data_IF_305867177225
#
_entry.id   IF_305867177225
#
_cell.length_a   1.000
_cell.length_b   1.000
_cell.length_c   1.000
_cell.angle_alpha   90.00
_cell.angle_beta   90.00
_cell.angle_gamma   90.00
#
_symmetry.space_group_name_H-M   'P 1'
#
loop_
_entity.id
_entity.type
_entity.pdbx_description
1 polymer ?
#
# COMPACT_ATOMS: atom_id res chain seq x y z
N UNK A 1 10.57 -13.63 -19.20
CA UNK A 1 11.85 -13.86 -17.64
C UNK A 1 11.50 -13.13 -17.01
N UNK A 2 11.92 -13.25 -15.65
CA UNK A 2 11.22 -13.12 -14.30
C UNK A 2 12.16 -12.31 -13.48
N UNK A 3 11.46 -10.96 -12.98
CA UNK A 3 12.27 -10.51 -12.35
C UNK A 3 12.20 -10.20 -10.95
N UNK A 4 12.72 -10.14 -10.08
CA UNK A 4 12.30 -9.74 -8.73
C UNK A 4 13.57 -8.92 -8.35
N UNK A 5 12.79 -7.24 -7.72
CA UNK A 5 13.35 -6.34 -7.39
C UNK A 5 13.44 -6.61 -5.56
N UNK A 6 13.98 -6.54 -4.59
CA UNK A 6 13.58 -6.28 -3.15
C UNK A 6 13.56 -4.57 -2.71
N UNK A 7 12.77 -3.75 -3.06
CA UNK A 7 12.60 -2.39 -2.50
C UNK A 7 12.79 -2.37 -0.69
N UNK A 8 12.27 -3.14 0.09
CA UNK A 8 12.31 -3.03 1.03
C UNK A 8 12.33 -4.67 2.25
N UNK A 9 12.80 -4.56 3.44
CA UNK A 9 12.84 -5.60 4.34
C UNK A 9 14.27 -6.82 4.15
N UNK A 10 15.30 -6.04 2.93
CA UNK A 10 17.02 -6.13 3.12
C UNK A 10 18.01 -6.03 3.68
N UNK A 11 18.22 -6.12 4.86
CA UNK A 11 18.89 -6.51 5.81
C UNK A 11 18.38 -5.74 7.00
N UNK A 12 16.87 -5.61 7.07
CA UNK A 12 16.76 -4.99 8.66
C UNK A 12 15.26 -5.86 8.89
N UNK A 13 14.78 -6.04 10.03
CA UNK A 13 13.58 -6.19 10.44
C UNK A 13 12.41 -5.24 10.01
N UNK A 14 11.72 -6.11 9.09
CA UNK A 14 10.00 -5.32 8.65
C UNK A 14 10.40 -4.53 7.58
N UNK A 15 9.12 -3.85 6.56
CA UNK A 15 9.84 -2.32 5.76
C UNK A 15 9.17 -3.55 4.56
N UNK A 16 8.98 -4.74 4.38
CA UNK A 16 8.56 -5.61 3.72
C UNK A 16 7.85 -5.30 2.06
N UNK A 17 8.52 -5.14 1.01
CA UNK A 17 8.06 -4.53 -0.41
C UNK A 17 9.13 -5.14 -1.27
N UNK A 18 8.30 -6.38 -2.15
CA UNK A 18 9.02 -6.86 -3.37
C UNK A 18 8.47 -6.40 -4.28
N UNK A 19 8.96 -6.07 -5.32
CA UNK A 19 8.28 -6.19 -6.88
C UNK A 19 9.23 -7.75 -7.45
N UNK A 20 7.60 -8.06 -8.17
CA UNK A 20 8.17 -9.12 -8.75
C UNK A 20 7.39 -8.90 -10.40
N UNK A 21 8.44 -9.14 -11.48
CA UNK A 21 7.85 -8.80 -12.53
C UNK A 21 7.90 -9.95 -13.70
N UNK A 22 6.90 -10.12 -14.41
CA UNK A 22 6.95 -11.65 -15.71
C UNK A 22 6.39 -11.25 -16.91
N UNK A 23 6.66 -11.49 -17.91
CA UNK A 23 5.91 -10.86 -19.64
C UNK A 23 4.97 -9.76 -19.09
N UNK A 24 5.71 -8.78 -18.65
CA UNK A 24 5.52 -7.37 -18.37
C UNK A 24 4.08 -7.31 -17.36
N UNK A 25 3.76 -8.20 -16.42
CA UNK A 25 2.59 -8.50 -15.46
C UNK A 25 3.75 -8.04 -13.93
N UNK A 26 3.42 -7.05 -13.62
CA UNK A 26 4.01 -6.54 -12.26
C UNK A 26 2.82 -6.63 -10.92
N UNK A 27 3.18 -7.43 -9.83
CA UNK A 27 2.90 -7.30 -8.79
C UNK A 27 3.94 -6.81 -7.60
N UNK A 28 3.14 -6.59 -7.01
CA UNK A 28 3.89 -6.35 -5.25
C UNK A 28 3.77 -7.51 -4.13
N UNK A 29 4.46 -7.50 -3.42
CA UNK A 29 4.44 -8.60 -2.33
C UNK A 29 4.78 -7.57 -0.84
N UNK A 30 3.50 -7.24 -0.23
CA UNK A 30 3.50 -6.23 0.96
C UNK A 30 3.97 -4.75 0.48
N UNK A 31 3.57 -4.09 1.58
CA UNK A 31 3.88 -2.79 1.26
C UNK A 31 4.30 -2.10 2.37
N UNK A 32 4.93 -2.54 3.64
CA UNK A 32 4.95 -2.28 4.76
C UNK A 32 6.14 -0.88 5.30
N UNK A 33 5.79 -0.59 6.27
CA UNK A 33 6.77 0.36 7.21
C UNK A 33 7.75 -0.52 7.67
N UNK A 34 8.86 0.28 7.27
CA UNK A 34 10.89 0.13 7.54
C UNK A 34 10.82 0.59 9.21
N UNK A 35 10.56 -0.51 10.36
CA UNK A 35 10.56 0.45 11.64
C UNK A 35 12.17 1.00 11.64
N UNK A 36 13.39 0.64 11.10
CA UNK A 36 14.70 0.77 11.04
C UNK A 36 14.84 1.88 10.69
N UNK A 37 14.32 2.24 9.48
CA UNK A 37 14.49 4.24 8.42
C UNK A 37 13.34 4.75 9.78
N UNK A 38 12.62 3.75 10.25
CA UNK A 38 11.47 5.02 10.45
C UNK A 38 11.72 5.59 11.96
N UNK A 39 12.87 4.70 12.93
CA UNK A 39 13.01 5.24 14.15
C UNK A 39 14.74 5.88 13.77
N UNK A 40 14.89 6.35 12.92
CA UNK A 40 16.06 7.21 12.63
C UNK A 40 15.46 8.74 12.61
N UNK A 41 14.20 8.93 12.34
CA UNK A 41 13.80 10.11 12.12
C UNK A 41 12.79 10.70 12.78
N UNK A 42 12.26 9.64 13.11
CA UNK A 42 10.56 9.83 14.32
C UNK A 42 10.76 9.06 15.50
N UNK A 43 9.98 8.85 16.80
CA UNK A 43 9.60 8.64 17.24
C UNK A 43 8.39 9.11 17.96
N UNK A 44 8.01 8.38 19.54
CA UNK A 44 6.61 8.84 19.97
C UNK A 44 6.52 10.60 19.88
N UNK A 45 6.91 10.82 20.26
CA UNK A 45 6.85 12.71 20.42
C UNK A 45 7.25 13.30 18.74
N UNK A 46 7.61 13.03 18.04
CA UNK A 46 8.24 13.46 17.16
C UNK A 46 7.85 12.48 15.93
N UNK A 47 6.48 12.85 15.16
CA UNK A 47 5.94 12.30 14.47
C UNK A 47 6.21 12.81 12.75
N UNK A 48 5.63 12.31 11.32
CA UNK A 48 6.34 13.17 10.24
C UNK A 48 5.18 13.91 10.06
N UNK A 49 5.57 14.85 9.02
CA UNK A 49 4.39 16.28 9.16
C UNK A 49 3.76 15.84 8.11
N UNK A 50 2.56 15.95 8.43
CA UNK A 50 1.08 15.88 7.65
C UNK A 50 0.85 16.80 6.63
N UNK A 51 1.83 17.77 6.48
CA UNK A 51 2.00 18.69 5.10
C UNK A 51 2.96 18.52 4.50
N UNK A 52 3.55 17.19 4.50
CA UNK A 52 5.08 17.00 3.82
C UNK A 52 5.24 15.84 3.81
N UNK A 53 4.34 15.13 4.10
CA UNK A 53 4.90 13.18 4.51
C UNK A 53 5.24 12.86 2.94
N UNK A 54 4.31 12.57 1.79
CA UNK A 54 4.91 11.84 0.94
C UNK A 54 6.09 12.28 0.13
N UNK A 55 6.52 13.53 0.46
CA UNK A 55 7.86 13.87 -0.12
C UNK A 55 8.97 13.67 0.80
N UNK A 56 8.68 14.19 2.43
CA UNK A 56 9.66 13.42 3.39
C UNK A 56 9.88 12.24 3.26
N UNK A 57 9.23 11.26 3.03
CA UNK A 57 9.43 9.81 3.00
C UNK A 57 9.94 9.09 1.92
N UNK A 58 9.93 9.71 0.31
CA UNK A 58 10.96 9.94 -0.16
C UNK A 58 12.22 10.19 0.28
N UNK A 59 12.54 11.38 -0.03
CA UNK A 59 13.69 12.04 0.85
C UNK A 59 14.67 11.20 1.38
N UNK A 60 13.83 11.02 2.81
CA UNK A 60 14.19 9.88 3.45
C UNK A 60 14.65 8.51 3.53
N UNK A 61 14.25 8.06 2.30
CA UNK A 61 14.22 6.45 1.67
C UNK A 61 13.57 5.41 2.46
N UNK A 62 12.36 6.01 3.22
CA UNK A 62 11.15 5.36 3.95
C UNK A 62 10.59 4.58 2.83
N UNK A 63 10.54 5.83 1.28
CA UNK A 63 9.14 5.17 -0.04
C UNK A 63 10.48 4.83 -1.09
N UNK A 64 10.38 3.57 -1.81
CA UNK A 64 11.37 3.56 -3.22
C UNK A 64 10.66 4.72 -3.84
N UNK A 65 11.57 5.05 -5.01
CA UNK A 65 10.93 5.87 -5.73
C UNK A 65 10.54 5.11 -7.02
N UNK A 66 9.24 4.42 -7.43
CA UNK A 66 8.68 3.71 -8.07
C UNK A 66 7.71 4.56 -8.88
N UNK A 67 7.70 4.62 -9.84
CA UNK A 67 6.69 5.37 -10.59
C UNK A 67 5.63 4.55 -11.13
N UNK A 68 4.81 5.01 -11.11
CA UNK A 68 3.31 4.52 -11.28
C UNK A 68 2.49 3.58 -10.17
N UNK A 69 3.21 3.94 -8.95
CA UNK A 69 2.50 2.76 -7.90
C UNK A 69 2.12 4.10 -6.64
N UNK A 70 2.19 5.25 -6.56
CA UNK A 70 2.00 6.52 -5.79
C UNK A 70 0.46 7.14 -6.14
N UNK A 71 -0.17 7.58 -5.37
CA UNK A 71 -1.41 8.27 -5.39
C UNK A 71 -1.13 9.36 -5.81
N UNK A 72 -2.07 10.13 -7.00
CA UNK A 72 -1.92 11.32 -7.91
C UNK A 72 -1.96 12.54 -7.16
N UNK A 73 -2.92 12.43 -5.90
CA UNK A 73 -3.08 14.03 -4.79
C UNK A 73 -1.78 14.32 -4.36
N UNK A 74 -1.02 12.89 -3.89
CA UNK A 74 0.34 13.27 -3.28
C UNK A 74 1.26 13.54 -4.64
N UNK A 75 1.43 13.15 -5.44
CA UNK A 75 2.41 13.64 -6.45
C UNK A 75 2.13 14.98 -7.27
N UNK A 76 0.87 15.35 -7.07
CA UNK A 76 0.73 16.35 -7.77
C UNK A 76 1.14 17.85 -6.48
N UNK A 77 0.43 17.44 -5.39
CA UNK A 77 1.51 18.24 -4.14
C UNK A 77 2.65 17.94 -3.69
N UNK A 78 3.47 16.72 -4.62
CA UNK A 78 5.40 17.10 -4.70
C UNK A 78 5.65 18.11 -5.75
N UNK A 79 4.48 18.29 -6.90
CA UNK A 79 4.59 19.04 -8.21
C UNK A 79 5.63 18.03 -9.29
N UNK A 80 5.14 16.45 -8.93
CA UNK A 80 5.52 15.61 -10.26
C UNK A 80 4.16 15.58 -10.70
N UNK A 81 4.42 15.06 -12.18
CA UNK A 81 3.46 14.81 -13.19
C UNK A 81 2.50 13.78 -12.62
N UNK A 82 1.45 13.28 -13.21
CA UNK A 82 0.75 12.31 -12.70
C UNK A 82 1.49 10.67 -13.67
N UNK A 83 1.52 10.25 -13.36
CA UNK A 83 1.86 8.74 -13.83
C UNK A 83 0.84 7.19 -13.83
N UNK A 84 0.94 6.67 -15.19
CA UNK A 84 0.13 5.63 -15.51
C UNK A 84 0.61 4.53 -14.80
N UNK A 85 -0.68 3.72 -14.04
CA UNK A 85 -0.19 2.47 -12.70
C UNK A 85 0.72 1.47 -13.94
N UNK A 86 1.39 1.46 -13.37
CA UNK A 86 2.43 0.44 -13.59
C UNK A 86 2.22 -0.91 -12.74
N UNK A 87 1.91 -0.94 -11.68
CA UNK A 87 1.64 -2.57 -11.02
C UNK A 87 0.36 -3.05 -10.93
N UNK A 88 0.15 -4.52 -11.42
CA UNK A 88 -1.42 -4.66 -11.66
C UNK A 88 -1.82 -5.25 -10.71
N UNK A 89 -1.10 -5.69 -9.47
CA UNK A 89 -1.75 -5.55 -8.11
C UNK A 89 -0.62 -5.77 -6.93
N UNK A 90 -1.61 -5.49 -5.60
CA UNK A 90 -0.52 -5.62 -4.09
C UNK A 90 -0.88 -7.03 -3.51
N UNK A 91 -0.02 -8.26 -3.12
CA UNK A 91 -0.63 -9.13 -2.61
C UNK A 91 -0.03 -9.14 -0.60
N UNK A 92 -0.61 -8.91 -0.12
CA UNK A 92 -0.64 -8.58 0.85
C UNK A 92 -0.73 -10.24 2.29
N UNK A 93 0.67 -10.92 2.94
CA UNK A 93 0.73 -12.06 3.87
C UNK A 93 -0.17 -11.38 4.46
N UNK A 94 -0.26 -10.68 5.55
CA UNK A 94 -0.70 -10.00 6.39
C UNK A 94 -1.16 -8.85 7.06
N UNK A 95 -1.59 -8.49 7.92
CA UNK A 95 -1.80 -6.63 8.47
C UNK A 95 -0.63 -6.30 9.84
N UNK A 96 0.17 -6.55 10.15
CA UNK A 96 0.99 -5.92 10.78
C UNK A 96 1.69 -4.80 9.49
N UNK A 97 2.13 -4.18 10.66
CA UNK A 97 2.75 -2.64 10.15
C UNK A 97 3.83 -2.82 9.04
N UNK A 98 5.01 -3.83 9.68
CA UNK A 98 5.83 -3.87 8.13
C UNK A 98 5.32 -4.50 7.19
N UNK A 99 4.06 -5.02 6.82
CA UNK A 99 3.82 -5.34 5.40
C UNK A 99 2.33 -4.90 4.97
N UNK A 100 2.07 -4.05 5.40
CA UNK A 100 0.85 -3.44 5.38
C UNK A 100 0.81 -1.66 5.69
N UNK A 101 1.40 -1.23 6.32
CA UNK A 101 1.12 0.11 6.25
C UNK A 101 1.32 1.09 5.48
N UNK A 102 2.46 1.12 4.67
CA UNK A 102 2.72 1.85 3.41
C UNK A 102 1.80 2.07 2.35
N UNK A 103 0.86 1.29 2.13
CA UNK A 103 -0.60 0.93 1.28
C UNK A 103 -0.91 2.23 1.08
N UNK A 104 -1.08 3.03 2.39
CA UNK A 104 -1.67 4.46 2.58
C UNK A 104 -1.31 5.29 1.15
N UNK A 105 -0.06 5.23 1.14
CA UNK A 105 1.19 5.82 0.11
C UNK A 105 0.47 5.57 -1.99
N UNK A 106 0.11 3.98 -1.68
CA UNK A 106 -0.47 3.80 -2.59
C UNK A 106 -1.82 3.83 -3.53
N UNK A 107 -1.31 4.26 -4.91
CA UNK A 107 -2.94 4.52 -5.88
C UNK A 107 -3.78 3.96 -5.70
N UNK A 108 -5.10 4.15 -5.18
CA UNK A 108 -6.40 3.70 -5.26
C UNK A 108 -6.89 2.76 -5.78
N UNK A 109 -6.68 2.58 -7.49
CA UNK A 109 -7.01 1.24 -8.38
C UNK A 109 -6.07 0.84 -8.41
N UNK A 110 -4.91 0.61 -7.84
CA UNK A 110 -3.72 -1.09 -7.68
C UNK A 110 -5.30 -1.87 -6.59
N UNK A 111 -5.65 -3.11 -7.39
CA UNK A 111 -6.28 -4.08 -6.28
C UNK A 111 -5.44 -4.80 -4.80
N UNK A 112 -5.85 -4.81 -4.08
CA UNK A 112 -5.03 -5.67 -2.93
C UNK A 112 -5.92 -6.89 -2.79
N UNK A 113 -4.98 -8.04 -2.77
CA UNK A 113 -5.23 -9.24 -2.77
C UNK A 113 -4.71 -9.34 -0.86
N UNK A 114 -5.66 -10.17 -0.29
CA UNK A 114 -5.54 -10.75 1.69
C UNK A 114 -5.86 -11.62 1.52
N UNK A 115 -5.97 -12.45 2.60
CA UNK A 115 -6.87 -13.23 3.27
C UNK A 115 -8.36 -12.25 3.99
N UNK A 116 -9.62 -12.29 4.56
CA UNK A 116 -10.51 -12.33 4.99
C UNK A 116 -10.15 -11.83 6.35
N UNK A 117 -9.48 -11.95 6.88
CA UNK A 117 -9.29 -12.15 8.22
C UNK A 117 -7.96 -10.53 8.48
N UNK A 118 -7.38 -10.82 7.53
CA UNK A 118 -6.38 -9.36 7.54
C UNK A 118 -7.02 -8.66 6.77
N UNK A 119 -8.27 -8.24 6.06
CA UNK A 119 -8.94 -7.26 5.46
C UNK A 119 -9.56 -6.97 6.81
N UNK A 120 -10.30 -7.45 7.53
CA UNK A 120 -10.83 -7.35 9.17
C UNK A 120 -10.41 -6.23 9.86
N UNK A 121 -9.47 -7.13 10.10
CA UNK A 121 -8.19 -6.54 10.72
C UNK A 121 -7.41 -5.29 10.30
N UNK A 122 -6.87 -5.34 9.02
CA UNK A 122 -6.74 -3.64 8.24
C UNK A 122 -7.93 -2.69 8.41
N UNK A 123 -8.92 -3.15 8.09
CA UNK A 123 -10.35 -2.18 8.55
C UNK A 123 -10.80 -2.09 10.07
N UNK A 124 -10.39 -2.62 10.99
CA UNK A 124 -10.51 -2.48 12.56
C UNK A 124 -9.00 -1.29 12.95
N UNK A 125 -7.87 -1.56 12.29
CA UNK A 125 -6.63 -0.89 12.75
C UNK A 125 -7.11 0.73 11.90
N UNK A 126 -7.79 0.42 10.67
CA UNK A 126 -7.77 2.43 10.07
C UNK A 126 -8.98 2.85 11.07
N UNK A 127 -10.03 2.05 11.89
CA UNK A 127 -11.30 2.70 12.41
C UNK A 127 -10.76 3.12 13.56
N UNK A 128 -9.77 1.85 14.71
CA UNK A 128 -9.67 2.15 15.97
C UNK A 128 -7.91 3.08 15.73
N UNK A 129 -7.42 3.25 15.38
CA UNK A 129 -5.80 3.95 14.96
C UNK A 129 -6.37 5.66 15.13
N UNK A 130 -4.98 6.12 15.62
CA UNK A 130 -4.84 7.48 15.71
C UNK A 130 -4.09 8.18 14.68
N UNK A 131 -3.65 7.49 13.90
CA UNK A 131 -2.34 7.47 13.32
C UNK A 131 -2.29 8.32 11.93
N UNK A 132 -1.32 8.98 11.63
CA UNK A 132 -1.41 9.79 10.00
C UNK A 132 -1.31 8.89 9.05
N UNK A 133 -0.95 7.88 9.08
CA UNK A 133 -0.77 7.21 7.71
C UNK A 133 -1.85 5.74 7.76
N UNK A 134 -3.12 6.35 8.04
CA UNK A 134 -4.17 4.93 7.68
C UNK A 134 -4.97 4.93 7.02
N UNK A 135 -4.77 5.07 5.89
CA UNK A 135 -5.75 5.07 4.98
C UNK A 135 -5.67 3.38 3.98
N UNK A 136 -6.20 2.28 4.82
CA UNK A 136 -5.18 1.28 4.54
C UNK A 136 -6.35 0.68 3.76
N UNK A 137 -8.00 0.56 4.21
CA UNK A 137 -9.12 0.12 3.24
C UNK A 137 -9.99 1.33 2.46
N UNK A 138 -10.18 2.48 2.99
CA UNK A 138 -10.55 3.19 2.14
C UNK A 138 -9.36 4.58 2.51
N UNK A 139 -9.20 5.52 0.94
CA UNK A 139 -8.38 6.65 1.28
C UNK A 139 -9.17 7.71 0.61
N UNK A 140 -8.88 8.75 1.80
CA UNK A 140 -9.62 10.23 1.09
C UNK A 140 -8.61 10.79 0.54
N UNK A 141 -8.48 11.86 -0.59
CA UNK A 141 -8.13 12.72 -1.17
C UNK A 141 -7.31 13.78 -0.24
N UNK A 142 -6.12 14.05 0.00
CA UNK A 142 -4.88 14.63 0.40
C UNK A 142 -4.60 15.75 -0.21
N UNK A 143 -4.40 17.15 0.38
CA UNK A 143 -4.00 18.39 -0.40
C UNK A 143 -4.70 18.94 -1.93
N UNK A 144 -6.21 18.48 -1.62
CA UNK A 144 -7.30 19.00 -2.72
C UNK A 144 -8.49 20.09 -1.62
N UNK A 145 -8.48 20.66 -2.85
CA UNK A 145 -9.36 21.83 -2.20
C UNK A 145 -10.37 21.62 -3.00
N UNK A 146 -11.80 22.09 -2.66
CA UNK A 146 -12.99 22.69 -2.54
C UNK A 146 -13.39 24.19 -2.90
N UNK A 147 -14.37 24.67 -4.09
CA UNK A 147 -14.77 25.54 -3.84
C UNK A 147 -16.57 25.60 -3.06
N UNK A 148 -16.83 25.95 -1.73
CA UNK A 148 -17.41 25.74 -1.16
C UNK A 148 -19.02 26.88 -1.07
N UNK A 149 -19.89 26.22 -0.23
CA UNK A 149 -21.32 27.12 -0.72
C UNK A 149 -21.47 28.86 -0.61
N UNK A 150 -19.76 29.24 0.18
CA UNK A 150 -19.84 30.77 0.36
C UNK A 150 -18.67 31.17 -0.62
N UNK A 151 -18.32 30.36 -1.97
CA UNK A 151 -17.34 30.75 -2.89
C UNK A 151 -15.87 30.97 -2.04
N UNK A 152 -15.44 30.42 -1.06
CA UNK A 152 -14.35 30.26 -0.49
C UNK A 152 -13.88 28.48 -0.70
N UNK A 153 -12.10 28.21 -0.58
CA UNK A 153 -11.63 27.63 -0.80
C UNK A 153 -11.64 26.87 0.67
N UNK A 154 -12.08 25.18 0.83
CA UNK A 154 -12.10 24.77 2.10
C UNK A 154 -11.38 23.10 1.68
N UNK A 155 -10.70 22.82 2.43
CA UNK A 155 -9.90 21.41 2.00
C UNK A 155 -10.49 20.42 2.25
N UNK A 156 -10.47 19.51 1.25
CA UNK A 156 -11.02 17.73 1.70
C UNK A 156 -10.84 17.59 2.76
N UNK A 157 -11.77 16.53 3.47
CA UNK A 157 -11.94 15.44 4.70
C UNK A 157 -12.91 15.08 4.15
N UNK A 158 -12.76 13.58 4.90
CA UNK A 158 -13.76 12.20 4.99
C UNK A 158 -15.03 12.67 5.31
N UNK A 159 -15.66 13.79 5.61
CA UNK A 159 -16.92 13.95 5.17
C UNK A 159 -17.34 13.80 3.36
N UNK A 160 -16.58 14.59 2.97
CA UNK A 160 -16.07 14.69 1.31
C UNK A 160 -16.31 13.62 0.78
N UNK A 161 -17.84 12.74 0.90
CA UNK A 161 -18.02 11.37 0.17
C UNK A 161 -17.25 11.25 -1.21
N UNK A 162 -17.04 12.63 -2.25
CA UNK A 162 -17.14 12.49 -4.07
C UNK A 162 -15.42 12.02 -3.61
N UNK A 163 -14.62 12.52 -2.44
CA UNK A 163 -13.30 12.43 -2.71
C UNK A 163 -12.49 11.04 -1.78
N UNK A 164 -13.71 10.01 -1.33
CA UNK A 164 -13.18 9.07 -0.82
C UNK A 164 -13.45 8.10 -1.38
N UNK A 165 -12.19 7.30 -1.42
CA UNK A 165 -12.07 5.75 -2.56
C UNK A 165 -11.91 5.26 -1.71
N UNK A 166 -12.88 3.85 -2.24
CA UNK A 166 -12.49 2.50 -1.49
C UNK A 166 -11.77 1.82 -2.06
N UNK A 167 -10.24 1.14 -1.82
CA UNK A 167 -9.85 0.13 -1.90
C UNK A 167 -9.98 -0.94 -2.93
N UNK A 168 -9.72 -1.68 -3.89
CA UNK A 168 -10.00 -3.21 -4.33
C UNK A 168 -9.72 -4.27 -3.67
N UNK A 169 -10.46 -4.63 -2.81
CA UNK A 169 -9.97 -5.59 -1.76
C UNK A 169 -10.55 -7.12 -2.62
N UNK A 170 -9.74 -7.79 -2.84
CA UNK A 170 -9.97 -9.32 -3.09
C UNK A 170 -9.86 -10.55 -2.60
N UNK A 171 -10.27 -10.93 -1.91
CA UNK A 171 -10.36 -11.74 -0.81
C UNK A 171 -10.01 -13.41 -1.08
N UNK A 172 -8.36 -13.62 -0.68
CA UNK A 172 -8.14 -15.15 -1.33
C UNK A 172 -8.25 -16.14 0.03
N UNK A 173 -9.47 -17.10 -0.84
CA UNK A 173 -9.28 -18.36 -0.03
C UNK A 173 -8.37 -19.32 0.12
N UNK A 174 -7.58 -19.68 0.85
CA UNK A 174 -6.72 -20.93 1.00
C UNK A 174 -7.14 -22.08 -0.54
N UNK A 175 -5.88 -22.63 -1.14
CA UNK A 175 -6.25 -23.47 -1.92
C UNK A 175 -6.78 -22.73 -3.29
N UNK A 176 -7.10 -21.62 -3.67
CA UNK A 176 -7.83 -20.80 -4.73
C UNK A 176 -6.72 -20.08 -5.22
N UNK A 177 -6.52 -20.01 -6.77
CA UNK A 177 -5.66 -19.53 -7.55
C UNK A 177 -6.28 -18.86 -8.01
N UNK A 178 -5.25 -17.47 -8.01
CA UNK A 178 -5.69 -15.90 -8.54
C UNK A 178 -4.99 -15.67 -9.74
N UNK A 179 -5.91 -15.06 -11.38
CA UNK A 179 -5.01 -15.23 -12.28
C UNK A 179 -4.48 -13.43 -12.55
N UNK A 180 -3.41 -13.31 -12.04
CA UNK A 180 -3.01 -11.26 -12.44
C UNK A 180 -1.96 -11.57 -13.91
N UNK A 181 -2.58 -10.71 -14.67
CA UNK A 181 -2.08 -10.67 -15.86
C UNK A 181 -0.88 -12.26 -16.74
N UNK A 182 0.04 -12.46 -16.49
CA UNK A 182 0.72 -13.61 -16.50
C UNK A 182 1.13 -14.54 -15.58
N UNK A 183 0.76 -14.48 -14.47
CA UNK A 183 1.01 -14.92 -13.51
C UNK A 183 -0.31 -15.91 -12.58
N UNK A 184 0.07 -16.39 -11.79
CA UNK A 184 -1.03 -17.44 -10.96
C UNK A 184 -0.70 -17.59 -10.01
N UNK A 185 -1.32 -17.18 -8.83
CA UNK A 185 -0.99 -16.76 -7.26
C UNK A 185 -1.68 -17.44 -6.74
N UNK A 186 -0.88 -18.27 -5.51
CA UNK A 186 -2.07 -19.21 -4.16
C UNK A 186 -1.73 -18.72 -3.22
N UNK A 187 -2.24 -18.22 -2.34
CA UNK A 187 -2.02 -18.10 -1.10
C UNK A 187 -2.34 -18.86 -0.01
N UNK A 188 -1.30 -19.92 0.97
CA UNK A 188 -1.44 -20.46 1.50
C UNK A 188 -1.43 -20.60 3.13
N UNK A 189 -2.48 -20.43 3.91
CA UNK A 189 -2.32 -20.35 5.59
C UNK A 189 -0.80 -20.67 6.29
N UNK A 190 -0.22 -19.67 7.10
CA UNK A 190 0.61 -20.34 7.46
C UNK A 190 0.40 -19.62 9.78
N UNK A 191 0.84 -20.50 10.15
CA UNK A 191 1.18 -20.01 11.81
C UNK A 191 2.28 -18.78 11.85
N UNK A 192 1.45 -17.45 12.65
CA UNK A 192 2.35 -16.55 13.18
C UNK A 192 1.94 -15.95 14.26
N UNK A 193 2.51 -14.71 14.56
CA UNK A 193 1.84 -13.92 15.80
C UNK A 193 0.43 -13.19 15.62
N UNK A 194 0.36 -13.32 14.19
CA UNK A 194 -1.38 -12.49 14.25
C UNK A 194 -2.30 -13.60 13.20
N UNK A 195 -3.07 -14.09 13.50
CA UNK A 195 -3.87 -15.15 13.38
C UNK A 195 -4.27 -14.85 11.57
N UNK A 196 -3.87 -15.83 11.04
CA UNK A 196 -4.83 -15.57 9.65
C UNK A 196 -3.52 -14.97 8.50
N UNK A 197 -2.42 -15.26 8.91
CA UNK A 197 -0.99 -15.07 7.76
C UNK A 197 -0.99 -16.01 7.33
N UNK A 198 -0.43 -15.50 5.67
CA UNK A 198 -0.15 -16.42 4.47
C UNK A 198 1.67 -16.34 3.95
N UNK A 199 1.44 -17.00 3.56
CA UNK A 199 2.48 -17.06 2.91
C UNK A 199 2.51 -17.48 1.49
N UNK A 200 2.48 -16.71 0.47
CA UNK A 200 2.73 -16.70 -0.86
C UNK A 200 3.46 -18.23 -1.52
N UNK A 201 2.88 -19.25 -1.74
CA UNK A 201 3.66 -20.81 -1.95
C UNK A 201 3.63 -20.84 -3.57
N UNK A 202 2.82 -20.22 -4.46
CA UNK A 202 3.37 -20.33 -6.14
C UNK A 202 2.75 -19.33 -6.45
N UNK A 203 3.78 -18.90 -7.37
CA UNK A 203 3.53 -18.15 -8.77
C UNK A 203 4.26 -18.44 -9.52
N UNK A 204 2.77 -19.33 -10.47
CA UNK A 204 2.98 -20.20 -11.59
C UNK A 204 2.96 -19.10 -12.79
N UNK A 205 4.12 -19.36 -13.57
CA UNK A 205 4.49 -18.59 -14.95
C UNK A 205 3.44 -19.06 -16.14
N UNK A 206 2.54 -18.72 -16.52
CA UNK A 206 1.88 -19.51 -17.68
C UNK A 206 2.35 -19.13 -18.98
N UNK A 207 2.83 -20.39 -19.61
CA UNK A 207 2.87 -20.21 -21.25
C UNK A 207 4.88 -20.23 -21.39
N UNK A 208 5.23 -21.68 -20.17
CA UNK A 208 5.96 -22.19 -20.69
C UNK A 208 5.93 -23.59 -21.64
#
# INVERSE_FOLDING_TARGET
MVSIDVMGGSNEIGGNKILVEHKGTRILLDFGMSFNQNSKYFSEFLNPRKCTAPTDYLEMSLLPDVKGIYREDYLQHMGRPTEERDVDAVFLSHAHADHAQYIHFLRFDIPVYCTQATNILLQSLEKTGAGTVSDMTSACETFVFYENQKGTLSRVTNKNSEFVHDRDFHIMEPEKRVQVGSLEIEMLPVDHSLPCACGLSSIRMKGT
#
